data_IF_907956235168
#
_entry.id   IF_907956235168
#
_cell.length_a   1.000
_cell.length_b   1.000
_cell.length_c   1.000
_cell.angle_alpha   90.00
_cell.angle_beta   90.00
_cell.angle_gamma   90.00
#
_symmetry.space_group_name_H-M   'P 1'
#
loop_
_entity.id
_entity.type
_entity.pdbx_description
1 polymer ?
#
# COMPACT_ATOMS: atom_id res chain seq x y z
N UNK A 1 26.92 18.89 35.47
CA UNK A 1 27.40 19.38 34.73
C UNK A 1 28.15 18.36 33.63
N UNK A 2 28.70 18.07 34.28
CA UNK A 2 29.85 16.78 33.54
C UNK A 2 29.25 15.60 33.05
N UNK A 3 28.16 14.55 33.42
CA UNK A 3 27.42 14.06 32.87
C UNK A 3 27.07 14.17 31.36
N UNK A 4 25.69 15.79 31.39
CA UNK A 4 25.58 16.01 30.52
C UNK A 4 26.62 16.06 28.92
N UNK A 5 27.56 16.94 29.61
CA UNK A 5 28.85 16.53 28.29
C UNK A 5 29.19 15.08 28.26
N UNK A 6 29.58 14.67 28.48
CA UNK A 6 29.99 13.27 28.33
C UNK A 6 29.15 12.38 27.61
N UNK A 7 27.82 12.08 28.16
CA UNK A 7 26.35 11.50 27.52
C UNK A 7 26.21 12.15 26.31
N UNK A 8 26.64 13.82 25.99
CA UNK A 8 25.87 14.28 24.62
C UNK A 8 24.91 14.38 25.01
N UNK A 9 23.76 14.77 25.89
CA UNK A 9 22.76 15.14 25.89
C UNK A 9 22.38 16.50 27.23
N UNK A 10 21.43 17.11 26.53
CA UNK A 10 20.85 18.36 27.22
C UNK A 10 21.42 18.93 28.74
N UNK A 11 21.59 19.54 29.37
CA UNK A 11 21.34 19.43 31.00
C UNK A 11 20.30 19.58 31.72
N UNK A 12 18.94 19.46 30.90
CA UNK A 12 17.52 20.13 30.85
C UNK A 12 17.01 18.30 30.85
N UNK A 13 17.29 17.65 29.93
CA UNK A 13 16.92 15.88 29.65
C UNK A 13 17.93 15.49 31.15
N UNK A 14 18.73 15.40 31.19
CA UNK A 14 19.50 15.25 32.83
C UNK A 14 18.74 15.30 34.14
N UNK A 15 18.42 16.56 34.19
CA UNK A 15 17.33 17.28 35.72
C UNK A 15 16.30 16.37 35.18
N UNK A 16 15.63 16.19 34.29
CA UNK A 16 13.79 15.76 33.94
C UNK A 16 14.39 14.05 34.46
N UNK A 17 15.45 13.31 34.21
CA UNK A 17 15.67 11.91 34.49
C UNK A 17 16.03 11.76 35.93
N UNK A 18 16.41 12.61 36.61
CA UNK A 18 16.62 12.97 37.74
C UNK A 18 15.30 13.02 38.58
N UNK A 19 14.49 13.85 38.11
CA UNK A 19 13.14 14.28 38.96
C UNK A 19 12.27 12.95 38.65
N UNK A 20 12.24 12.21 37.55
CA UNK A 20 11.68 10.92 37.44
C UNK A 20 12.12 9.68 38.30
N UNK A 21 12.99 10.36 39.11
CA UNK A 21 14.26 9.04 40.08
C UNK A 21 14.64 7.96 39.27
N UNK A 22 15.08 8.19 38.03
CA UNK A 22 15.68 6.97 37.19
C UNK A 22 17.85 7.29 37.19
N UNK A 23 17.82 9.08 37.73
CA UNK A 23 19.28 9.18 38.06
C UNK A 23 19.35 9.21 39.49
N UNK A 24 20.23 8.86 40.18
CA UNK A 24 20.84 8.89 41.28
C UNK A 24 21.71 9.58 41.60
N UNK A 25 21.66 11.05 42.59
CA UNK A 25 22.09 12.25 42.82
C UNK A 25 22.87 11.85 44.05
N UNK A 26 24.05 11.87 43.51
CA UNK A 26 25.46 11.94 44.92
C UNK A 26 26.08 13.01 45.57
N UNK A 27 25.18 14.22 44.68
CA UNK A 27 25.54 15.34 45.12
C UNK A 27 24.94 16.70 44.45
N UNK A 28 25.73 17.89 44.85
CA UNK A 28 24.82 18.98 44.00
C UNK A 28 25.50 19.42 42.26
N UNK A 29 24.63 18.22 41.56
CA UNK A 29 25.24 18.54 40.28
C UNK A 29 25.73 17.16 39.86
N UNK A 30 26.11 16.79 40.88
CA UNK A 30 26.96 15.40 40.81
C UNK A 30 26.05 13.79 40.82
N UNK A 31 26.20 12.52 39.90
CA UNK A 31 25.71 11.74 39.56
C UNK A 31 26.57 10.57 39.67
N UNK A 32 26.21 9.60 40.12
CA UNK A 32 27.02 8.18 40.12
C UNK A 32 26.61 7.68 38.33
N UNK A 33 28.13 7.59 38.21
CA UNK A 33 28.81 7.59 36.62
C UNK A 33 27.97 6.21 36.16
N UNK A 34 28.15 4.99 37.01
CA UNK A 34 27.77 3.90 36.21
C UNK A 34 26.29 3.73 36.33
N UNK A 35 25.69 3.85 37.03
CA UNK A 35 24.08 3.70 37.24
C UNK A 35 23.65 5.09 36.27
N UNK A 36 24.17 5.97 36.46
CA UNK A 36 23.52 7.15 35.40
C UNK A 36 23.80 6.77 33.64
N UNK A 37 25.01 6.48 33.52
CA UNK A 37 25.08 5.70 31.79
C UNK A 37 24.18 4.45 31.81
N UNK A 38 24.21 3.93 32.27
CA UNK A 38 23.17 2.80 31.84
C UNK A 38 21.73 3.27 31.55
N UNK A 39 21.50 3.87 32.81
CA UNK A 39 19.82 4.60 32.79
C UNK A 39 19.48 5.50 31.37
N UNK A 40 20.69 5.95 30.93
CA UNK A 40 20.56 6.71 29.62
C UNK A 40 20.95 5.78 28.33
N UNK A 41 21.69 4.87 28.54
CA UNK A 41 21.43 3.54 27.30
C UNK A 41 20.17 3.26 27.34
N UNK A 42 19.40 2.77 28.61
CA UNK A 42 18.25 2.23 28.51
C UNK A 42 17.22 2.98 27.84
N UNK A 43 17.04 4.47 28.60
CA UNK A 43 16.61 5.68 27.65
C UNK A 43 16.23 5.62 26.44
N UNK A 44 17.87 6.02 26.22
CA UNK A 44 18.09 6.21 24.50
C UNK A 44 17.58 4.77 23.60
N UNK A 45 17.96 3.53 24.17
CA UNK A 45 17.67 2.46 23.51
C UNK A 45 16.56 2.24 23.01
N UNK A 46 14.88 2.98 23.48
CA UNK A 46 13.62 2.84 23.89
C UNK A 46 13.09 2.03 24.57
N UNK A 47 13.82 1.75 25.32
CA UNK A 47 13.09 1.28 26.58
C UNK A 47 12.45 2.05 27.83
N UNK A 48 12.48 3.78 27.33
CA UNK A 48 12.42 4.82 27.74
C UNK A 48 10.68 4.84 27.08
N UNK A 49 9.63 4.53 28.23
CA UNK A 49 7.88 5.05 28.45
C UNK A 49 7.33 4.77 27.02
N UNK A 50 6.05 4.07 27.88
CA UNK A 50 4.86 4.23 26.44
C UNK A 50 5.07 4.88 25.33
N UNK A 51 4.93 6.36 25.83
CA UNK A 51 5.12 7.29 25.45
C UNK A 51 6.01 7.50 24.12
N UNK A 52 7.16 6.94 24.21
CA UNK A 52 8.10 6.94 22.93
C UNK A 52 7.90 5.68 21.73
N UNK A 53 7.42 5.01 22.44
CA UNK A 53 6.88 3.85 21.43
C UNK A 53 5.42 3.97 20.70
N UNK A 54 4.73 4.21 21.30
CA UNK A 54 3.43 4.82 20.55
C UNK A 54 3.66 6.25 19.66
N UNK A 55 4.94 7.21 20.13
CA UNK A 55 5.79 8.09 18.81
C UNK A 55 6.17 7.20 17.72
N UNK A 56 6.88 6.52 18.05
CA UNK A 56 7.98 5.97 16.92
C UNK A 56 6.89 4.57 15.96
N UNK A 57 5.73 4.65 16.32
CA UNK A 57 4.89 3.71 15.57
C UNK A 57 4.00 4.40 14.60
N UNK A 58 3.26 5.85 15.17
CA UNK A 58 2.62 6.88 14.73
C UNK A 58 3.62 7.36 13.38
N UNK A 59 4.93 7.63 14.34
CA UNK A 59 5.93 8.05 12.65
C UNK A 59 5.73 6.92 11.44
N UNK A 60 6.20 5.77 11.80
CA UNK A 60 6.15 4.92 10.99
C UNK A 60 4.91 4.90 9.85
N UNK A 61 3.63 4.60 10.82
CA UNK A 61 2.79 4.87 9.89
C UNK A 61 2.49 6.02 9.03
N UNK A 62 2.71 6.86 9.66
CA UNK A 62 3.01 8.22 8.53
C UNK A 62 3.97 7.93 7.83
N UNK A 63 4.89 7.43 7.83
CA UNK A 63 5.71 7.53 6.69
C UNK A 63 5.18 6.45 5.52
N UNK A 64 4.91 5.51 6.11
CA UNK A 64 4.15 4.47 5.19
C UNK A 64 2.89 5.05 4.26
N UNK A 65 1.91 5.41 5.11
CA UNK A 65 0.70 6.49 4.64
C UNK A 65 1.50 7.65 3.46
N UNK A 66 2.21 8.47 3.98
CA UNK A 66 3.28 9.37 2.41
C UNK A 66 3.46 8.28 1.26
N UNK A 67 4.08 7.50 1.48
CA UNK A 67 4.47 5.99 0.85
C UNK A 67 3.79 5.67 -0.19
N UNK A 68 2.32 5.72 0.32
CA UNK A 68 0.98 5.05 -0.65
C UNK A 68 0.27 6.23 -1.27
N UNK A 69 0.22 7.51 -0.60
CA UNK A 69 0.10 8.81 -1.57
C UNK A 69 1.09 8.72 -2.30
N UNK A 70 2.13 8.86 -2.31
CA UNK A 70 3.32 8.80 -3.67
C UNK A 70 2.94 7.80 -4.44
N UNK A 71 2.80 6.44 -4.46
CA UNK A 71 2.43 5.84 -5.40
C UNK A 71 1.10 5.62 -6.07
N UNK A 72 0.31 6.36 -5.48
CA UNK A 72 -1.13 6.94 -5.97
C UNK A 72 -1.21 7.91 -6.47
N UNK A 73 -0.18 9.09 -6.41
CA UNK A 73 0.08 10.40 -7.18
C UNK A 73 0.90 9.69 -8.41
N UNK A 74 1.53 8.74 -8.54
CA UNK A 74 2.21 7.88 -9.41
C UNK A 74 1.61 7.12 -10.42
N UNK A 75 0.24 6.74 -10.14
CA UNK A 75 -0.62 5.94 -10.50
C UNK A 75 -0.49 4.47 -10.39
N UNK A 76 0.64 4.16 -9.62
CA UNK A 76 1.13 2.30 -9.55
C UNK A 76 0.30 1.73 -8.59
N UNK A 77 -1.14 2.70 -7.80
CA UNK A 77 -1.51 1.79 -6.58
C UNK A 77 -3.30 2.44 -7.36
N UNK A 78 -3.80 1.19 -6.85
CA UNK A 78 -5.55 2.07 -7.17
C UNK A 78 -6.20 0.95 -6.14
N UNK A 79 -7.53 1.54 -5.80
CA UNK A 79 -8.10 0.80 -4.95
C UNK A 79 -8.86 -0.39 -5.50
N UNK A 80 -8.68 -0.97 -4.65
CA UNK A 80 -9.04 -2.32 -4.87
C UNK A 80 -10.57 -2.51 -5.27
N UNK A 81 -11.73 -2.13 -4.85
CA UNK A 81 -12.64 -1.74 -5.11
C UNK A 81 -13.34 -1.30 -6.69
N UNK A 82 -12.55 -0.35 -7.04
CA UNK A 82 -12.23 0.15 -8.49
C UNK A 82 -12.16 -1.02 -9.09
N UNK A 83 -10.84 -1.84 -8.72
CA UNK A 83 -10.45 -2.56 -9.63
C UNK A 83 -11.33 -4.18 -9.96
N UNK A 84 -12.08 -4.43 -8.98
CA UNK A 84 -13.26 -4.69 -9.05
C UNK A 84 -14.44 -4.90 -9.83
N UNK A 85 -14.96 -3.89 -9.57
CA UNK A 85 -15.62 -2.85 -10.82
C UNK A 85 -15.43 -2.90 -12.07
N UNK A 86 -14.08 -2.21 -12.42
CA UNK A 86 -13.84 -2.37 -13.80
C UNK A 86 -13.55 -4.08 -14.28
N UNK A 87 -12.85 -4.67 -13.63
CA UNK A 87 -12.95 -6.11 -13.94
C UNK A 87 -13.87 -6.95 -14.53
N UNK A 88 -15.26 -6.64 -13.22
CA UNK A 88 -17.03 -7.47 -13.41
C UNK A 88 -17.54 -6.51 -14.63
N UNK A 89 -17.47 -5.30 -14.98
CA UNK A 89 -17.66 -4.92 -16.21
C UNK A 89 -17.21 -5.72 -17.67
N UNK A 90 -15.55 -5.80 -17.33
CA UNK A 90 -15.03 -6.46 -18.76
C UNK A 90 -15.33 -7.73 -18.88
N UNK A 91 -15.34 -8.44 -17.38
CA UNK A 91 -16.08 -9.84 -17.70
C UNK A 91 -17.39 -10.56 -18.45
N UNK A 92 -18.66 -8.89 -17.70
CA UNK A 92 -19.43 -8.87 -18.12
C UNK A 92 -19.44 -8.34 -19.85
N UNK A 93 -18.62 -7.73 -20.49
CA UNK A 93 -18.48 -7.32 -21.71
C UNK A 93 -18.41 -8.80 -22.87
N UNK A 94 -16.97 -9.18 -21.93
CA UNK A 94 -17.15 -10.54 -22.87
C UNK A 94 -18.08 -11.84 -23.04
N UNK A 95 -18.42 -12.13 -21.60
CA UNK A 95 -19.80 -12.82 -21.84
C UNK A 95 -20.51 -12.00 -22.87
N UNK A 96 -21.33 -11.64 -22.67
CA UNK A 96 -22.11 -10.79 -23.74
C UNK A 96 -21.41 -10.80 -25.14
N UNK A 97 -20.22 -10.59 -25.58
CA UNK A 97 -19.96 -10.79 -27.11
C UNK A 97 -19.55 -11.95 -27.18
N UNK A 98 -19.65 -13.11 -26.71
CA UNK A 98 -19.25 -14.60 -26.53
C UNK A 98 -21.16 -15.15 -26.94
N UNK A 99 -22.27 -14.98 -25.82
CA UNK A 99 -23.16 -15.42 -26.06
C UNK A 99 -23.85 -14.57 -27.29
N UNK A 100 -23.28 -14.00 -28.18
CA UNK A 100 -23.87 -12.90 -29.42
C UNK A 100 -23.01 -13.53 -30.52
N UNK A 101 -21.90 -14.68 -29.84
CA UNK A 101 -21.78 -15.40 -31.43
C UNK A 101 -22.15 -16.26 -32.36
N UNK A 102 -22.77 -17.11 -31.66
CA UNK A 102 -24.17 -18.31 -32.24
C UNK A 102 -25.24 -16.91 -33.47
N UNK A 103 -25.38 -16.29 -32.86
CA UNK A 103 -26.34 -15.55 -33.48
C UNK A 103 -25.87 -14.65 -35.16
N UNK A 104 -24.07 -14.53 -35.04
CA UNK A 104 -23.40 -13.97 -36.00
C UNK A 104 -22.89 -15.43 -37.27
N UNK A 105 -22.85 -16.71 -36.66
CA UNK A 105 -22.61 -17.42 -36.98
C UNK A 105 -23.16 -18.41 -38.09
N UNK A 106 -24.48 -18.72 -37.69
CA UNK A 106 -25.63 -19.70 -37.52
C UNK A 106 -25.73 -19.77 -39.53
N UNK A 107 -25.91 -18.50 -39.84
CA UNK A 107 -25.99 -17.87 -41.35
C UNK A 107 -25.25 -18.77 -42.29
N UNK A 108 -24.29 -18.87 -41.91
CA UNK A 108 -22.53 -19.19 -41.97
C UNK A 108 -22.33 -20.88 -42.16
N UNK A 109 -23.14 -21.33 -41.02
CA UNK A 109 -22.97 -22.92 -40.42
C UNK A 109 -23.65 -23.47 -40.95
N UNK A 110 -24.87 -23.12 -41.55
CA UNK A 110 -26.31 -23.49 -41.97
C UNK A 110 -25.67 -24.22 -43.52
N UNK A 111 -26.05 -25.63 -43.50
CA UNK A 111 -25.48 -26.62 -44.76
C UNK A 111 -23.92 -26.94 -44.98
N UNK A 112 -23.41 -26.06 -44.37
CA UNK A 112 -21.60 -26.63 -43.51
C UNK A 112 -21.52 -28.01 -43.47
N UNK A 113 -21.19 -29.18 -44.43
CA UNK A 113 -20.67 -30.28 -44.24
C UNK A 113 -19.39 -30.45 -44.00
N UNK A 114 -18.11 -29.65 -44.37
CA UNK A 114 -16.96 -30.00 -43.88
C UNK A 114 -16.60 -29.65 -42.75
N UNK A 115 -15.69 -30.35 -41.65
CA UNK A 115 -15.34 -30.03 -40.43
C UNK A 115 -14.72 -28.91 -40.27
N UNK A 116 -13.61 -28.90 -41.07
CA UNK A 116 -12.02 -27.93 -40.82
C UNK A 116 -13.03 -26.53 -41.46
N UNK A 117 -13.95 -26.37 -42.54
CA UNK A 117 -14.44 -24.99 -42.75
C UNK A 117 -15.02 -24.89 -41.48
N UNK A 118 -16.11 -25.34 -40.82
CA UNK A 118 -17.07 -25.80 -39.50
C UNK A 118 -16.07 -24.63 -38.66
N UNK A 119 -15.26 -25.40 -38.03
CA UNK A 119 -14.17 -25.40 -36.87
C UNK A 119 -13.49 -23.87 -37.23
N UNK A 120 -13.18 -23.19 -38.24
CA UNK A 120 -12.10 -22.43 -39.08
C UNK A 120 -13.29 -21.02 -38.93
N UNK A 121 -14.40 -21.51 -39.15
CA UNK A 121 -15.27 -20.64 -39.22
C UNK A 121 -15.71 -19.82 -37.96
N UNK A 122 -16.24 -21.04 -36.76
CA UNK A 122 -16.79 -20.50 -35.12
C UNK A 122 -15.25 -20.07 -34.57
N UNK A 123 -13.97 -21.04 -35.17
CA UNK A 123 -12.49 -19.93 -34.25
C UNK A 123 -13.14 -18.58 -34.70
N UNK A 124 -12.35 -17.91 -36.36
CA UNK A 124 -12.61 -16.69 -36.38
C UNK A 124 -13.57 -15.88 -36.03
N UNK A 125 -14.67 -15.63 -35.76
CA UNK A 125 -15.77 -15.46 -35.05
C UNK A 125 -15.32 -14.99 -33.42
N UNK A 126 -15.27 -16.17 -32.64
CA UNK A 126 -14.46 -16.19 -31.21
C UNK A 126 -13.47 -15.08 -31.21
N UNK A 127 -12.63 -15.46 -31.90
CA UNK A 127 -11.31 -14.58 -32.03
C UNK A 127 -11.71 -12.81 -32.10
N UNK A 128 -12.67 -12.62 -32.75
CA UNK A 128 -13.38 -11.41 -33.50
C UNK A 128 -13.99 -10.99 -31.99
N UNK A 129 -14.67 -11.89 -31.67
CA UNK A 129 -15.64 -11.62 -30.29
C UNK A 129 -14.61 -11.08 -29.19
N UNK A 130 -13.53 -11.76 -28.71
CA UNK A 130 -12.16 -11.56 -27.58
C UNK A 130 -12.13 -10.01 -27.96
N UNK A 131 -11.38 -9.60 -29.30
CA UNK A 131 -10.89 -8.84 -29.63
C UNK A 131 -11.86 -7.45 -29.55
N UNK A 132 -12.96 -7.49 -30.16
CA UNK A 132 -14.01 -6.32 -29.97
C UNK A 132 -14.12 -5.94 -27.99
N UNK A 133 -13.87 -7.23 -27.35
CA UNK A 133 -13.66 -7.04 -26.11
C UNK A 133 -12.47 -6.52 -25.36
N UNK A 134 -11.73 -6.27 -26.00
CA UNK A 134 -10.39 -5.84 -25.81
C UNK A 134 -9.94 -4.55 -25.97
N UNK A 135 -11.18 -3.28 -26.36
CA UNK A 135 -10.62 -1.83 -26.04
C UNK A 135 -9.64 -1.89 -24.93
N UNK A 136 -8.38 -0.95 -24.93
CA UNK A 136 -7.55 -0.74 -24.36
C UNK A 136 -7.83 0.88 -23.55
N UNK A 137 -8.96 1.40 -24.42
CA UNK A 137 -9.76 2.99 -23.62
C UNK A 137 -10.49 2.67 -22.92
N UNK A 138 -10.41 1.43 -22.41
CA UNK A 138 -12.12 1.10 -21.19
C UNK A 138 -11.25 0.96 -19.62
N UNK A 139 -11.77 2.39 -18.97
CA UNK A 139 -11.18 2.95 -17.95
C UNK A 139 -11.07 4.50 -17.70
N UNK A 140 -10.90 4.87 -19.19
CA UNK A 140 -10.60 6.46 -18.71
C UNK A 140 -11.67 7.39 -18.40
N UNK A 141 -13.61 6.90 -19.23
CA UNK A 141 -14.37 7.69 -19.07
C UNK A 141 -15.05 7.87 -17.38
N UNK A 142 -14.62 6.93 -16.99
CA UNK A 142 -15.16 6.82 -15.80
C UNK A 142 -14.25 7.82 -14.28
N UNK A 143 -12.87 7.85 -14.85
CA UNK A 143 -12.31 7.91 -13.67
C UNK A 143 -12.26 9.88 -13.58
N UNK A 144 -13.09 10.21 -13.92
CA UNK A 144 -13.53 11.50 -13.20
C UNK A 144 -13.32 12.00 -11.92
N UNK A 145 -12.72 13.02 -11.11
CA UNK A 145 -12.62 13.27 -10.07
C UNK A 145 -14.15 13.12 -9.22
N UNK A 146 -15.23 12.37 -8.36
CA UNK A 146 -15.75 12.49 -7.47
C UNK A 146 -15.75 13.99 -6.77
N UNK A 147 -16.18 14.79 -6.63
CA UNK A 147 -15.85 16.56 -6.35
C UNK A 147 -16.60 15.98 -4.56
#
# INVERSE_FOLDING_TARGET
MQLAALAGVSARRIRQLAEQGTLERVGRNEYALGPSIRALIDDAAGTGSVLQRERTRLVRAQADEAELRLAEAKKLVAPIEQYAEVWAHRCGIIRANMLNVPGRVVSQLLGENDESRFKATLRAEIIEALKASADPNFGDENLGPTN
#
